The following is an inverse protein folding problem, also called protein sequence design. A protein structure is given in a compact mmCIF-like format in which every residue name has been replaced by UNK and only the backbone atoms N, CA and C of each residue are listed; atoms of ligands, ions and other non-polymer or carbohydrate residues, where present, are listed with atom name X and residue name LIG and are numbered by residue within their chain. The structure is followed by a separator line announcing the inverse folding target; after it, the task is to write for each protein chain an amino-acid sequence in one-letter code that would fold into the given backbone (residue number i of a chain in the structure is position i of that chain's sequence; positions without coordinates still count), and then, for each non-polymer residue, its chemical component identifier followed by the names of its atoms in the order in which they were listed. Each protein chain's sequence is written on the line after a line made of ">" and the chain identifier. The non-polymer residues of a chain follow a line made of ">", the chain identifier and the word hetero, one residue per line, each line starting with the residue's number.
data_IF_780120391064
#
_entry.id   IF_780120391064
#
_cell.length_a   1.000
_cell.length_b   1.000
_cell.length_c   1.000
_cell.angle_alpha   90.00
_cell.angle_beta   90.00
_cell.angle_gamma   90.00
#
_symmetry.space_group_name_H-M   'P 1'
#
loop_
_entity.id
_entity.type
_entity.pdbx_description
1 polymer ?
#
# COMPACT_ATOMS: atom_id res chain seq x y z
N UNK A 1 -12.24 -11.62 9.33
CA UNK A 1 -11.04 -12.07 8.87
C UNK A 1 -10.68 -12.44 8.15
N UNK A 2 -10.47 -11.56 6.76
CA UNK A 2 -10.53 -11.96 5.49
C UNK A 2 -9.18 -11.32 4.88
N UNK A 3 -8.29 -11.46 5.56
CA UNK A 3 -6.85 -10.91 4.66
C UNK A 3 -6.35 -10.49 3.33
N UNK A 4 -7.27 -12.09 2.55
CA UNK A 4 -7.44 -11.78 0.78
C UNK A 4 -8.55 -10.79 0.70
N UNK A 5 -9.56 -10.19 1.35
CA UNK A 5 -9.83 -9.57 0.74
C UNK A 5 -9.33 -7.86 0.30
N UNK A 6 -8.54 -7.15 1.96
CA UNK A 6 -7.62 -6.51 1.82
C UNK A 6 -6.40 -6.28 0.84
N UNK A 7 -6.53 -7.87 0.00
CA UNK A 7 -4.78 -8.28 -1.15
C UNK A 7 -5.97 -8.22 -2.73
N UNK A 8 -7.20 -7.84 -2.94
CA UNK A 8 -7.64 -7.57 -3.89
C UNK A 8 -7.56 -6.80 -4.70
N UNK A 9 -7.16 -5.83 -4.02
CA UNK A 9 -6.93 -3.97 -4.92
C UNK A 9 -5.62 -4.25 -4.93
N UNK A 10 -5.54 -3.98 -6.36
CA UNK A 10 -3.63 -3.84 -7.06
C UNK A 10 -2.71 -3.07 -6.40
N UNK A 11 -3.43 -1.73 -6.31
CA UNK A 11 -2.31 -1.20 -5.48
C UNK A 11 -1.71 -1.79 -3.94
N UNK A 12 -2.76 -2.11 -3.21
CA UNK A 12 -2.59 -2.38 -1.79
C UNK A 12 -1.77 -4.27 -1.94
N UNK A 13 -1.65 -4.86 -3.42
CA UNK A 13 -1.19 -5.81 -3.74
C UNK A 13 0.63 -5.44 -3.65
N UNK A 14 0.68 -4.19 -4.47
CA UNK A 14 1.97 -3.54 -4.90
C UNK A 14 2.96 -2.72 -3.28
N UNK A 15 1.94 -2.35 -3.11
CA UNK A 15 2.34 -1.60 -1.18
C UNK A 15 2.96 -2.79 -0.61
N UNK A 16 2.12 -3.97 -0.26
CA UNK A 16 2.72 -4.88 -0.11
C UNK A 16 4.57 -5.72 -0.54
N UNK A 17 4.25 -6.01 -1.85
CA UNK A 17 5.34 -6.22 -2.64
C UNK A 17 6.56 -5.29 -2.60
N UNK A 18 6.13 -4.34 -2.17
CA UNK A 18 7.22 -3.33 -2.30
C UNK A 18 7.86 -2.95 -0.64
N UNK A 19 7.04 -3.27 0.12
CA UNK A 19 7.06 -2.91 1.64
C UNK A 19 8.12 -4.79 2.14
N UNK A 20 7.58 -5.84 0.91
CA UNK A 20 8.33 -7.23 1.48
C UNK A 20 10.11 -6.79 1.17
N UNK A 21 10.03 -5.84 0.07
CA UNK A 21 11.56 -5.47 -0.60
C UNK A 21 12.21 -4.91 0.31
N UNK A 22 11.67 -3.70 1.31
CA UNK A 22 12.33 -3.27 2.58
C UNK A 22 11.56 -2.08 3.08
N UNK A 23 11.45 -1.89 4.31
CA UNK A 23 11.09 -0.69 5.01
C UNK A 23 10.70 0.30 4.07
N UNK A 24 10.16 1.00 3.75
CA UNK A 24 9.88 2.49 3.15
C UNK A 24 9.11 3.73 3.44
N UNK A 25 9.43 4.65 3.65
CA UNK A 25 8.53 5.72 4.18
C UNK A 25 7.30 5.84 3.48
N UNK A 26 6.31 6.23 3.70
CA UNK A 26 4.91 6.55 3.37
C UNK A 26 4.68 7.40 2.27
N UNK A 27 5.84 8.75 2.85
CA UNK A 27 5.93 9.64 1.70
C UNK A 27 6.75 8.66 0.36
N UNK A 28 7.86 8.24 0.15
CA UNK A 28 8.52 7.20 -0.61
C UNK A 28 7.92 6.37 -1.53
N UNK A 29 7.10 6.24 -0.85
CA UNK A 29 5.71 4.64 -1.20
C UNK A 29 4.72 5.61 -2.18
N UNK A 30 4.47 6.55 -2.08
CA UNK A 30 2.87 7.26 -2.57
C UNK A 30 3.91 7.96 -4.18
N UNK A 31 5.03 8.39 -3.65
CA UNK A 31 5.51 8.60 -4.98
C UNK A 31 5.84 7.94 -6.42
N UNK A 32 5.35 6.80 -5.46
CA UNK A 32 5.70 5.38 -6.74
C UNK A 32 4.07 4.51 -7.77
N UNK A 33 3.04 5.38 -7.17
CA UNK A 33 1.59 5.66 -7.50
C UNK A 33 1.15 6.80 -8.03
N UNK A 34 0.52 6.66 -9.17
CA UNK A 34 -0.28 7.39 -9.82
C UNK A 34 -1.78 7.85 -9.03
N UNK A 35 -1.57 7.81 -7.35
CA UNK A 35 -2.83 8.52 -6.80
C UNK A 35 -2.22 9.37 -5.38
N UNK A 36 -2.94 10.07 -4.94
CA UNK A 36 -2.56 11.12 -4.04
C UNK A 36 -2.15 10.64 -2.61
N UNK A 37 -1.00 11.18 -1.98
CA UNK A 37 -0.59 10.75 -0.44
C UNK A 37 -1.64 10.17 0.40
N UNK A 38 -2.49 10.67 0.33
CA UNK A 38 -3.67 10.61 1.57
C UNK A 38 -4.42 9.55 0.50
N UNK A 39 -4.80 8.79 -0.52
CA UNK A 39 -5.08 7.73 -0.89
C UNK A 39 -4.17 6.67 -0.33
N UNK A 40 -2.54 6.71 -0.58
CA UNK A 40 -1.05 5.89 -0.34
C UNK A 40 -2.28 5.30 1.36
N UNK A 41 -2.15 6.54 2.36
CA UNK A 41 -2.20 6.34 3.01
C UNK A 41 -3.35 5.68 3.70
N UNK A 42 -4.51 5.61 3.30
CA UNK A 42 -5.94 5.64 3.55
C UNK A 42 -5.72 3.42 2.77
N UNK A 43 -4.43 3.24 2.23
CA UNK A 43 -4.73 1.96 1.69
C UNK A 43 -3.92 1.50 2.85
N UNK A 44 -2.70 1.88 3.21
CA UNK A 44 -1.30 1.42 4.40
C UNK A 44 -2.50 1.17 5.74
N UNK A 45 -3.70 1.99 5.88
CA UNK A 45 -4.50 1.59 7.31
C UNK A 45 -5.88 0.64 6.66
N UNK A 46 -5.69 0.47 5.80
CA UNK A 46 -6.48 -1.14 5.56
C UNK A 46 -5.22 -2.31 5.37
N UNK A 47 -4.52 -2.54 5.20
CA UNK A 47 -3.68 -3.04 5.27
C UNK A 47 -2.89 -3.77 6.90
N UNK A 48 -3.44 -2.82 7.80
CA UNK A 48 -2.80 -2.61 9.18
C UNK A 48 -3.71 -3.75 9.86
#
# INVERSE_FOLDING_TARGET
>A
MQALGALADPTRRQIVALLAAGEQGAGELAERFPVSRPAVSRHLRVLR
#
